data_IF_254851900740
#
_entry.id   IF_254851900740
#
_cell.length_a   1.000
_cell.length_b   1.000
_cell.length_c   1.000
_cell.angle_alpha   90.00
_cell.angle_beta   90.00
_cell.angle_gamma   90.00
#
_symmetry.space_group_name_H-M   'P 1'
#
loop_
_entity.id
_entity.type
_entity.pdbx_description
1 polymer ?
#
# COMPACT_ATOMS: atom_id res chain seq x y z
N UNK A 1 23.12 2.65 37.67
CA UNK A 1 22.12 1.99 36.42
C UNK A 1 21.41 3.82 36.33
N UNK A 2 21.09 4.42 35.21
CA UNK A 2 21.02 5.22 35.00
C UNK A 2 19.50 5.54 35.04
N UNK A 3 18.58 6.61 35.21
CA UNK A 3 17.77 7.10 35.27
C UNK A 3 17.16 7.23 33.63
N UNK A 4 16.32 5.95 33.47
CA UNK A 4 15.30 6.67 32.48
C UNK A 4 14.41 7.44 32.53
N UNK A 5 14.54 8.66 31.66
CA UNK A 5 14.05 9.78 31.35
C UNK A 5 12.80 9.22 30.76
N UNK A 6 11.37 9.08 31.14
CA UNK A 6 10.40 9.21 30.07
C UNK A 6 10.43 10.52 29.13
N UNK A 7 10.50 10.13 28.16
CA UNK A 7 10.97 11.18 27.03
C UNK A 7 9.39 11.69 27.12
N UNK A 8 9.01 13.46 27.51
CA UNK A 8 7.77 14.21 27.19
C UNK A 8 7.02 13.18 25.91
N UNK A 9 6.38 12.66 26.33
CA UNK A 9 5.52 12.15 25.49
C UNK A 9 4.64 13.38 24.88
N UNK A 10 4.79 13.97 23.90
CA UNK A 10 4.35 15.21 23.18
C UNK A 10 3.26 14.61 23.07
N UNK A 11 2.12 15.19 23.48
CA UNK A 11 0.90 14.47 23.34
C UNK A 11 0.45 14.63 22.15
N UNK A 12 0.53 12.89 21.98
CA UNK A 12 0.00 12.29 20.92
C UNK A 12 -2.00 12.16 21.07
N UNK A 13 -2.17 13.26 19.68
CA UNK A 13 -3.72 12.91 19.46
C UNK A 13 -4.09 11.96 18.52
N UNK A 14 -4.85 10.57 19.02
CA UNK A 14 -5.05 9.94 17.81
C UNK A 14 -5.77 10.87 15.98
N UNK A 15 -5.48 10.22 15.64
CA UNK A 15 -5.89 10.49 13.78
C UNK A 15 -5.40 11.71 13.38
N UNK A 16 -4.83 12.19 14.21
CA UNK A 16 -4.12 13.59 13.77
C UNK A 16 -2.56 13.67 12.80
N UNK A 17 -2.21 12.28 12.64
CA UNK A 17 -1.13 12.42 11.94
C UNK A 17 -1.22 12.24 10.28
N UNK A 18 -0.26 13.05 10.03
CA UNK A 18 -0.30 13.02 8.43
C UNK A 18 -0.68 11.67 7.80
N UNK A 19 -1.21 11.44 6.58
CA UNK A 19 -1.41 10.14 6.44
C UNK A 19 -1.11 10.57 4.21
N UNK A 20 -0.82 11.32 4.21
CA UNK A 20 -1.02 11.88 2.77
C UNK A 20 0.11 11.06 1.73
N UNK A 21 1.21 10.33 2.80
CA UNK A 21 2.08 8.99 1.99
C UNK A 21 1.46 7.77 1.87
N UNK A 22 0.53 7.84 3.23
CA UNK A 22 -0.24 6.33 2.65
C UNK A 22 -1.45 6.53 1.72
N UNK A 23 -1.95 7.39 1.55
CA UNK A 23 -3.51 7.69 0.44
C UNK A 23 -2.35 7.70 -0.70
N UNK A 24 -1.26 8.88 -0.91
CA UNK A 24 -0.46 8.05 -2.40
C UNK A 24 -0.32 6.53 -2.58
N UNK A 25 0.41 5.95 -1.45
CA UNK A 25 0.41 4.66 -1.62
C UNK A 25 -0.57 3.79 -1.85
N UNK A 26 -1.70 3.76 -1.40
CA UNK A 26 -3.21 3.09 -1.55
C UNK A 26 -3.69 3.49 -2.84
N UNK A 27 -3.52 4.73 -3.41
CA UNK A 27 -3.69 5.51 -4.85
C UNK A 27 -2.67 4.35 -5.70
N UNK A 28 -1.55 4.28 -5.57
CA UNK A 28 -0.63 4.01 -6.52
C UNK A 28 -1.13 2.05 -6.54
N UNK A 29 -0.83 1.35 -5.20
CA UNK A 29 -1.61 0.03 -4.81
C UNK A 29 -2.87 -0.26 -6.16
N UNK A 30 -3.81 0.39 -6.10
CA UNK A 30 -4.61 0.32 -6.54
C UNK A 30 -4.69 0.51 -8.18
N UNK A 31 -3.87 1.23 -8.39
CA UNK A 31 -3.29 1.05 -10.31
C UNK A 31 -2.61 0.07 -10.24
N UNK A 32 -1.51 -0.26 -9.67
CA UNK A 32 -0.86 -1.43 -10.26
C UNK A 32 -1.40 -3.00 -9.90
N UNK A 33 -2.50 -3.25 -9.13
CA UNK A 33 -3.19 -4.45 -8.62
C UNK A 33 -4.26 -4.23 -9.99
N UNK A 34 -5.17 -2.90 -10.72
CA UNK A 34 -5.56 -3.12 -11.93
C UNK A 34 -5.02 -3.31 -12.94
N UNK A 35 -4.17 -2.45 -13.18
CA UNK A 35 -2.93 -3.37 -14.22
C UNK A 35 -1.95 -4.66 -14.23
N UNK A 36 -2.24 -5.03 -13.24
CA UNK A 36 -1.41 -6.45 -12.62
C UNK A 36 -2.83 -7.11 -13.23
N UNK A 37 -4.41 -6.92 -12.77
CA UNK A 37 -5.65 -7.97 -13.08
C UNK A 37 -5.82 -8.12 -14.64
N UNK A 38 -5.39 -7.24 -15.02
CA UNK A 38 -5.98 -7.22 -16.89
C UNK A 38 -4.75 -8.04 -17.19
N UNK A 39 -3.46 -7.59 -17.04
CA UNK A 39 -2.31 -8.36 -17.51
C UNK A 39 -2.29 -9.80 -17.45
N UNK A 40 -2.64 -10.32 -16.23
CA UNK A 40 -3.21 -11.60 -16.01
C UNK A 40 -4.43 -11.86 -16.85
N UNK A 41 -5.60 -11.68 -17.36
CA UNK A 41 -6.42 -12.17 -17.78
C UNK A 41 -6.68 -11.99 -19.41
N UNK A 42 -5.67 -11.10 -19.53
CA UNK A 42 -5.53 -11.15 -21.47
C UNK A 42 -4.07 -12.36 -21.51
N UNK A 43 -3.01 -12.52 -20.51
CA UNK A 43 -2.50 -13.95 -20.61
C UNK A 43 -3.32 -15.35 -20.43
N UNK A 44 -4.32 -15.02 -19.60
CA UNK A 44 -5.16 -16.62 -19.85
C UNK A 44 -6.00 -16.39 -21.21
N UNK A 45 -6.29 -15.69 -21.58
CA UNK A 45 -7.14 -15.10 -23.35
C UNK A 45 -5.83 -15.78 -24.16
N UNK A 46 -4.70 -15.19 -24.03
CA UNK A 46 -3.80 -15.66 -25.24
C UNK A 46 -3.37 -16.95 -25.24
N UNK A 47 -3.00 -17.14 -23.71
CA UNK A 47 -2.87 -19.11 -23.56
C UNK A 47 -4.08 -20.13 -23.81
N UNK A 48 -5.52 -19.18 -23.78
CA UNK A 48 -6.32 -20.30 -24.31
C UNK A 48 -6.46 -20.46 -26.17
N UNK A 49 -6.26 -18.88 -26.79
CA UNK A 49 -6.09 -18.87 -28.30
C UNK A 49 -4.98 -19.74 -28.58
N UNK A 50 -3.75 -19.65 -27.98
CA UNK A 50 -2.32 -20.17 -28.35
C UNK A 50 -2.15 -21.72 -28.43
N UNK A 51 -3.37 -22.08 -27.28
CA UNK A 51 -3.39 -24.18 -27.09
C UNK A 51 -4.55 -24.13 -28.04
N UNK A 52 -5.64 -23.56 -28.89
CA UNK A 52 -6.71 -24.07 -29.43
C UNK A 52 -6.05 -24.23 -31.08
#
# INVERSE_FOLDING_TARGET
>A
MAEHKPGNTGEFKPGSMDIRAQEKTFALFIRFATWGGILTVLSLILLALADA
#
